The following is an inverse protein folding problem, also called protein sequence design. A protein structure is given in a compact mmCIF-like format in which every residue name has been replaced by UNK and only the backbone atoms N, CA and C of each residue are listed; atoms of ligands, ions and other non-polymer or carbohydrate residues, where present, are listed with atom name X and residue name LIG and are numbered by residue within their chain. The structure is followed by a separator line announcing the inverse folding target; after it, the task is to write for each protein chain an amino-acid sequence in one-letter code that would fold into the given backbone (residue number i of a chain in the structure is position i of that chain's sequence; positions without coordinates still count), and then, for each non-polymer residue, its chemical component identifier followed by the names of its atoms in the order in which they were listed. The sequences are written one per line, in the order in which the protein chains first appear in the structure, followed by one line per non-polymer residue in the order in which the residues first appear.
data_IF_701841804018
#
_entry.id   IF_701841804018
#
_cell.length_a   1.000
_cell.length_b   1.000
_cell.length_c   1.000
_cell.angle_alpha   90.00
_cell.angle_beta   90.00
_cell.angle_gamma   90.00
#
_symmetry.space_group_name_H-M   'P 1'
#
loop_
_entity.id
_entity.type
_entity.pdbx_description
1 polymer ?
#
# COMPACT_ATOMS: atom_id res chain seq x y z
N UNK A 1 20.98 -3.51 15.86
CA UNK A 1 19.58 -2.96 15.23
C UNK A 1 20.84 -1.97 14.21
N UNK A 2 22.51 -1.18 14.32
CA UNK A 2 22.80 -0.73 13.44
C UNK A 2 23.94 -1.70 12.24
N UNK A 3 23.63 -3.04 12.38
CA UNK A 3 24.41 -3.86 12.17
C UNK A 3 23.60 -3.94 10.72
N UNK A 4 22.20 -4.43 10.89
CA UNK A 4 21.31 -4.68 9.45
C UNK A 4 21.60 -3.56 8.31
N UNK A 5 21.81 -2.37 8.68
CA UNK A 5 21.58 -0.94 7.89
C UNK A 5 23.01 -1.38 6.90
N UNK A 6 23.95 -0.78 7.84
CA UNK A 6 25.36 -1.16 7.09
C UNK A 6 25.91 -2.24 6.23
N UNK A 7 25.08 -3.04 6.42
CA UNK A 7 25.48 -5.03 5.55
C UNK A 7 24.67 -4.68 4.34
N UNK A 8 23.06 -4.01 4.32
CA UNK A 8 22.34 -4.02 3.39
C UNK A 8 22.79 -2.37 2.26
N UNK A 9 23.53 -1.66 2.97
CA UNK A 9 23.77 -0.43 2.32
C UNK A 9 25.15 -1.26 1.73
N UNK A 10 26.31 -1.96 2.65
CA UNK A 10 27.39 -2.39 1.62
C UNK A 10 27.32 -3.32 0.42
N UNK A 11 26.34 -4.30 0.65
CA UNK A 11 25.83 -5.31 -0.15
C UNK A 11 25.10 -4.63 -1.51
N UNK A 12 24.78 -3.59 -1.11
CA UNK A 12 23.94 -3.02 -2.38
C UNK A 12 25.21 -2.04 -3.16
N UNK A 13 25.91 -1.05 -2.38
CA UNK A 13 27.23 -1.13 -2.98
C UNK A 13 28.53 -1.43 -3.43
N UNK A 14 28.37 -2.39 -2.87
CA UNK A 14 29.68 -3.13 -4.03
C UNK A 14 28.95 -4.04 -5.02
N UNK A 15 27.42 -4.44 -4.95
CA UNK A 15 26.69 -4.85 -6.28
C UNK A 15 27.34 -4.02 -7.18
N UNK A 16 26.81 -2.22 -6.78
CA UNK A 16 26.97 -1.33 -8.33
C UNK A 16 27.92 -1.07 -8.33
N UNK A 17 29.11 -1.13 -7.70
CA UNK A 17 30.02 -0.41 -7.90
C UNK A 17 30.18 1.02 -7.93
N UNK A 18 28.95 1.50 -7.33
CA UNK A 18 29.42 2.67 -7.60
C UNK A 18 30.17 3.50 -6.74
N UNK A 19 30.51 4.99 -6.91
CA UNK A 19 31.44 5.85 -6.41
C UNK A 19 31.13 6.04 -5.10
N UNK A 20 31.96 6.22 -3.94
CA UNK A 20 31.80 7.18 -2.62
C UNK A 20 31.14 8.27 -2.50
N UNK A 21 31.26 9.01 -3.51
CA UNK A 21 30.43 10.24 -3.23
C UNK A 21 29.02 9.77 -3.47
N UNK A 22 28.33 9.02 -3.94
CA UNK A 22 27.11 8.69 -4.13
C UNK A 22 26.52 8.45 -3.11
N UNK A 23 27.28 7.99 -2.12
CA UNK A 23 26.39 7.22 -0.53
C UNK A 23 25.70 7.91 -0.03
N UNK A 24 25.89 9.42 0.23
CA UNK A 24 24.64 10.06 0.87
C UNK A 24 23.39 9.69 0.32
N UNK A 25 23.18 9.95 -1.37
CA UNK A 25 22.10 9.61 -2.03
C UNK A 25 21.90 8.44 -2.33
N UNK A 26 22.64 7.22 -2.14
CA UNK A 26 22.34 6.10 -1.64
C UNK A 26 21.52 5.60 -0.69
N UNK A 27 22.14 6.55 0.16
CA UNK A 27 21.23 6.07 1.70
C UNK A 27 20.11 6.70 1.60
N UNK A 28 20.01 7.55 1.12
CA UNK A 28 19.12 8.66 0.85
C UNK A 28 17.51 7.81 0.27
N UNK A 29 18.05 7.03 -1.11
CA UNK A 29 17.20 6.35 -1.70
C UNK A 29 16.85 5.31 -0.86
N UNK A 30 17.39 4.52 -0.38
CA UNK A 30 17.32 3.59 0.14
C UNK A 30 16.26 3.99 1.85
N UNK A 31 16.52 5.15 2.42
CA UNK A 31 15.74 5.67 3.45
C UNK A 31 14.37 5.72 2.48
N UNK A 32 14.29 6.39 1.59
CA UNK A 32 12.41 7.05 0.74
C UNK A 32 12.21 5.61 0.36
N UNK A 33 12.70 4.73 -0.72
CA UNK A 33 12.33 3.79 -1.67
C UNK A 33 11.78 2.33 -0.49
N UNK A 34 13.23 1.95 0.24
CA UNK A 34 13.01 1.00 0.83
C UNK A 34 12.34 0.52 2.28
N UNK A 35 12.69 1.63 2.80
CA UNK A 35 12.15 1.84 4.19
C UNK A 35 13.45 1.52 5.14
N UNK A 36 14.05 2.03 5.62
CA UNK A 36 15.59 1.33 6.44
C UNK A 36 15.10 0.37 7.32
N UNK A 37 14.05 0.55 8.33
CA UNK A 37 13.28 -0.65 9.10
C UNK A 37 12.49 -1.20 8.70
N UNK A 38 12.22 -2.84 8.53
CA UNK A 38 11.10 -3.57 8.29
C UNK A 38 10.10 -2.91 8.75
N UNK A 39 9.68 -2.09 10.22
CA UNK A 39 8.23 -1.53 10.62
C UNK A 39 8.11 -0.37 10.32
N UNK A 40 9.49 0.02 9.68
CA UNK A 40 8.96 2.13 9.56
C UNK A 40 8.66 2.41 7.98
N UNK A 41 8.94 1.60 6.82
CA UNK A 41 8.72 1.10 5.23
C UNK A 41 7.74 2.08 5.30
N UNK A 42 6.74 1.77 6.03
CA UNK A 42 4.99 2.72 5.48
C UNK A 42 5.28 4.10 5.11
N UNK A 43 5.88 4.75 6.37
CA UNK A 43 6.42 6.52 6.83
C UNK A 43 6.51 7.15 5.41
N UNK A 44 7.59 6.81 4.87
CA UNK A 44 8.06 7.18 3.54
C UNK A 44 7.59 6.77 2.44
N UNK A 45 6.73 5.70 2.38
CA UNK A 45 6.10 5.20 1.25
C UNK A 45 4.61 6.29 1.41
N UNK A 46 4.19 6.75 2.92
CA UNK A 46 2.67 7.30 3.07
C UNK A 46 3.29 8.72 2.20
N UNK A 47 4.62 9.51 2.74
CA UNK A 47 4.75 10.58 2.35
C UNK A 47 5.05 10.33 0.86
N UNK A 48 5.58 9.33 -0.15
CA UNK A 48 5.72 9.93 -1.01
C UNK A 48 4.46 9.58 -1.48
N UNK A 49 3.32 8.40 -1.58
CA UNK A 49 2.34 8.43 -1.86
C UNK A 49 1.28 9.57 -2.14
N UNK A 50 1.38 10.42 -0.84
CA UNK A 50 0.64 11.37 -0.46
C UNK A 50 0.99 12.51 -1.41
N UNK A 51 2.54 12.88 -1.52
CA UNK A 51 2.70 13.75 -2.72
C UNK A 51 2.53 13.46 -4.06
N UNK A 52 1.89 12.21 -4.24
CA UNK A 52 1.78 11.47 -6.06
C UNK A 52 0.35 11.60 -5.85
N UNK A 53 -0.42 11.15 -5.58
CA UNK A 53 -1.96 11.48 -5.51
C UNK A 53 -2.16 13.05 -5.03
N UNK A 54 -1.54 13.96 -4.51
CA UNK A 54 -1.81 14.76 -4.33
C UNK A 54 -1.45 15.35 -5.93
N UNK A 55 -0.42 15.37 -6.78
CA UNK A 55 -0.07 16.24 -7.74
C UNK A 55 -1.20 15.61 -8.75
N UNK A 56 -1.20 14.48 -9.15
CA UNK A 56 -2.12 13.72 -9.65
C UNK A 56 -3.79 14.26 -9.65
N UNK A 57 -4.18 14.62 -8.67
CA UNK A 57 -5.56 15.20 -8.81
C UNK A 57 -5.52 16.52 -9.31
N UNK A 58 -4.30 17.12 -8.44
CA UNK A 58 -4.17 18.72 -9.58
C UNK A 58 -4.06 18.87 -10.49
N UNK A 59 -3.28 18.00 -11.26
CA UNK A 59 -3.07 17.79 -12.69
C UNK A 59 -3.96 17.15 -13.56
N UNK A 60 -4.72 15.78 -12.88
CA UNK A 60 -5.76 15.70 -14.02
C UNK A 60 -6.70 15.33 -13.40
N UNK A 61 -7.12 16.06 -12.31
CA UNK A 61 -8.64 15.90 -11.43
C UNK A 61 -8.71 14.43 -10.77
N UNK A 62 -10.01 14.41 -10.26
CA UNK A 62 -10.04 12.99 -9.52
C UNK A 62 -10.49 11.98 -10.02
N UNK A 63 -11.22 11.73 -11.28
CA UNK A 63 -11.06 11.04 -11.77
C UNK A 63 -10.12 10.09 -12.56
N UNK A 64 -9.22 10.82 -12.99
CA UNK A 64 -7.99 10.31 -13.49
C UNK A 64 -7.12 10.08 -12.51
N UNK A 65 -6.88 10.48 -11.90
CA UNK A 65 -6.29 10.21 -10.21
C UNK A 65 -6.62 8.94 -10.09
N UNK A 66 -7.50 8.59 -9.77
CA UNK A 66 -8.14 7.08 -9.60
C UNK A 66 -7.83 6.16 -10.47
N UNK A 67 -7.87 6.56 -11.50
CA UNK A 67 -7.42 5.15 -12.37
C UNK A 67 -6.41 5.26 -12.53
N UNK A 68 -5.41 5.89 -12.59
CA UNK A 68 -4.13 6.02 -12.20
C UNK A 68 -3.06 5.21 -11.41
N UNK A 69 -3.92 5.76 -9.78
CA UNK A 69 -3.47 5.19 -8.62
C UNK A 69 -3.99 3.32 -8.76
N UNK A 70 -5.36 3.22 -9.09
CA UNK A 70 -5.89 1.74 -9.58
C UNK A 70 -4.90 0.71 -10.50
N UNK A 71 -4.91 1.68 -11.22
CA UNK A 71 -3.22 0.94 -12.34
C UNK A 71 -2.07 0.85 -11.92
N UNK A 72 -1.67 1.61 -10.78
CA UNK A 72 -0.53 1.35 -11.00
C UNK A 72 -0.54 0.03 -9.11
N UNK A 73 -1.60 0.06 -8.46
CA UNK A 73 -2.29 -1.11 -7.64
C UNK A 73 -2.19 -2.08 -8.18
N UNK A 74 -3.04 -2.22 -9.64
CA UNK A 74 -3.22 -3.57 -10.24
C UNK A 74 -1.48 -4.03 -10.91
N UNK A 75 -0.53 -3.07 -11.10
CA UNK A 75 0.45 -3.74 -11.39
C UNK A 75 1.40 -4.38 -10.45
N UNK A 76 1.32 -3.66 -9.02
CA UNK A 76 1.18 -4.51 -7.74
C UNK A 76 0.97 -6.26 -7.63
N UNK A 77 -0.17 -5.84 -7.72
CA UNK A 77 -0.86 -7.44 -7.65
C UNK A 77 -0.38 -8.42 -8.41
N UNK A 78 0.39 -8.19 -9.37
CA UNK A 78 1.00 -9.04 -10.57
C UNK A 78 1.72 -9.98 -9.32
N UNK A 79 2.74 -9.89 -8.36
CA UNK A 79 3.46 -10.02 -7.56
C UNK A 79 2.75 -11.14 -6.77
N UNK A 80 1.46 -10.74 -6.31
CA UNK A 80 0.54 -11.49 -5.14
C UNK A 80 -0.11 -12.99 -6.62
N UNK A 81 -0.56 -12.26 -7.38
CA UNK A 81 -1.02 -13.22 -8.18
C UNK A 81 -0.13 -13.60 -9.53
N UNK A 82 1.23 -13.56 -9.03
CA UNK A 82 2.17 -14.78 -9.86
C UNK A 82 2.04 -15.91 -10.29
N UNK A 83 1.36 -17.09 -8.94
CA UNK A 83 1.21 -18.38 -9.41
C UNK A 83 0.13 -18.86 -10.15
N UNK A 84 -1.04 -17.48 -10.61
CA UNK A 84 -1.89 -17.60 -11.68
C UNK A 84 -1.70 -17.48 -13.22
N UNK A 85 -0.28 -16.42 -13.25
CA UNK A 85 -0.34 -15.96 -14.42
C UNK A 85 1.51 -16.73 -15.05
N UNK A 86 1.87 -17.65 -14.24
CA UNK A 86 3.27 -18.34 -14.85
C UNK A 86 3.64 -18.66 -16.64
N UNK A 87 2.49 -18.69 -17.64
CA UNK A 87 2.56 -18.58 -18.66
C UNK A 87 2.66 -16.55 -18.97
N UNK A 88 2.45 -16.04 -18.51
CA UNK A 88 1.53 -14.44 -19.33
C UNK A 88 2.68 -13.57 -19.44
N UNK A 89 2.92 -12.79 -20.83
CA UNK A 89 3.87 -11.58 -20.49
C UNK A 89 3.88 -10.78 -19.75
N UNK A 90 2.73 -10.54 -18.75
CA UNK A 90 2.88 -9.76 -18.00
C UNK A 90 3.57 -10.17 -17.22
N UNK A 91 4.06 -11.87 -16.54
CA UNK A 91 4.77 -12.08 -15.49
C UNK A 91 6.45 -11.78 -15.98
N UNK A 92 6.64 -11.78 -17.17
CA UNK A 92 8.29 -11.82 -17.68
C UNK A 92 8.15 -10.30 -17.65
N UNK A 93 7.50 -9.14 -17.77
CA UNK A 93 7.77 -7.55 -17.67
C UNK A 93 7.73 -7.55 -16.12
N UNK A 94 7.09 -7.91 -15.32
CA UNK A 94 7.16 -7.75 -14.08
C UNK A 94 8.21 -8.21 -13.71
N UNK A 95 8.92 -9.38 -13.94
CA UNK A 95 10.25 -10.15 -13.34
C UNK A 95 11.40 -9.29 -13.57
N UNK A 96 11.48 -8.67 -15.02
CA UNK A 96 12.11 -7.49 -15.54
C UNK A 96 12.12 -6.40 -14.85
N UNK A 97 11.24 -6.03 -14.05
CA UNK A 97 10.99 -4.62 -12.95
C UNK A 97 11.43 -5.44 -11.88
N UNK A 98 11.22 -6.36 -11.15
CA UNK A 98 11.79 -6.81 -9.93
C UNK A 98 13.04 -6.93 -10.26
N UNK A 99 14.02 -7.33 -11.19
CA UNK A 99 15.05 -7.16 -11.53
C UNK A 99 15.90 -5.85 -10.96
N UNK A 100 15.11 -4.60 -11.41
CA UNK A 100 15.59 -3.22 -10.94
C UNK A 100 15.08 -2.76 -9.64
N UNK A 101 14.17 -2.78 -9.12
CA UNK A 101 13.42 -2.06 -8.19
C UNK A 101 12.73 -3.38 -7.18
N UNK A 102 13.16 -4.36 -7.06
CA UNK A 102 13.72 -5.61 -6.27
C UNK A 102 11.87 -6.05 -5.42
N UNK A 103 11.06 -5.26 -5.28
CA UNK A 103 9.42 -5.25 -4.76
C UNK A 103 8.54 -3.97 -5.11
N UNK A 104 7.40 -4.25 -5.74
CA UNK A 104 6.14 -3.55 -5.62
C UNK A 104 5.54 -3.17 -4.66
N UNK A 105 5.96 -3.66 -3.01
CA UNK A 105 5.68 -3.31 -2.20
C UNK A 105 6.25 -1.73 -1.54
N UNK A 106 6.16 -0.70 -2.15
CA UNK A 106 6.70 0.77 -2.23
C UNK A 106 5.44 1.83 -1.97
N UNK A 107 6.02 3.33 -1.55
CA UNK A 107 4.78 4.17 -1.52
C UNK A 107 4.44 4.68 -3.03
N UNK A 108 5.01 4.36 -4.60
CA UNK A 108 4.65 4.16 -5.93
C UNK A 108 3.72 3.10 -6.04
N UNK A 109 3.55 2.15 -5.94
CA UNK A 109 2.39 0.99 -6.19
C UNK A 109 1.24 0.68 -5.16
N UNK A 110 2.07 0.54 -3.75
CA UNK A 110 0.65 0.32 -2.68
C UNK A 110 0.15 1.58 -2.28
N UNK A 111 0.74 2.58 -1.45
CA UNK A 111 0.17 3.62 -0.78
C UNK A 111 -0.82 4.86 -1.53
N UNK A 112 -0.55 4.83 -3.42
CA UNK A 112 -1.14 5.39 -3.76
C UNK A 112 -3.27 5.28 -3.79
N UNK A 113 -3.24 4.38 -3.69
CA UNK A 113 -5.14 4.23 -3.83
C UNK A 113 -5.13 4.10 -2.23
N UNK A 114 -4.72 3.92 -1.63
CA UNK A 114 -5.78 4.22 -0.25
C UNK A 114 -5.79 5.53 0.43
N UNK A 115 -4.76 6.50 -0.04
CA UNK A 115 -4.64 7.62 -0.02
C UNK A 115 -6.15 8.45 -1.16
N UNK A 116 -5.85 7.88 -2.04
CA UNK A 116 -6.63 8.31 -2.89
C UNK A 116 -8.64 8.05 -2.08
N UNK A 117 -8.33 6.78 -2.04
CA UNK A 117 -9.73 6.29 -1.32
C UNK A 117 -10.19 7.07 0.08
N UNK A 118 -9.08 7.43 0.86
CA UNK A 118 -9.44 8.84 1.79
C UNK A 118 -9.86 9.75 1.35
N UNK A 119 -8.88 10.70 0.24
CA UNK A 119 -9.76 11.81 -0.54
C UNK A 119 -11.43 11.43 -1.20
N UNK A 120 -11.78 10.28 -1.88
CA UNK A 120 -12.81 10.46 -2.22
C UNK A 120 -13.51 9.83 -1.22
N UNK A 121 -13.23 9.22 -0.24
CA UNK A 121 -14.03 9.20 0.89
C UNK A 121 -14.84 10.35 1.37
N UNK A 122 -13.99 11.30 1.43
CA UNK A 122 -14.08 12.70 2.30
C UNK A 122 -15.11 13.53 1.54
N UNK A 123 -14.53 13.59 -0.10
CA UNK A 123 -15.86 14.04 -1.30
C UNK A 123 -17.03 13.66 -1.01
N UNK A 124 -16.89 12.25 -1.23
CA UNK A 124 -18.49 11.48 -1.44
C UNK A 124 -19.07 11.30 0.10
N UNK A 125 -18.82 11.17 1.25
CA UNK A 125 -19.22 10.58 2.41
C UNK A 125 -20.59 11.22 2.83
N UNK A 126 -21.13 12.02 2.72
CA UNK A 126 -22.84 12.37 3.10
C UNK A 126 -23.59 11.54 1.36
N UNK A 127 -22.86 10.70 0.58
CA UNK A 127 -23.40 10.22 -0.57
C UNK A 127 -24.37 9.27 0.13
N UNK A 128 -25.57 8.79 -0.62
CA UNK A 128 -25.99 7.91 -0.17
C UNK A 128 -25.46 6.40 -0.49
N UNK A 129 -24.82 6.35 -1.32
CA UNK A 129 -23.83 5.40 -1.70
C UNK A 129 -23.27 4.50 -0.16
N UNK A 130 -22.50 5.93 0.70
CA UNK A 130 -21.71 5.46 2.03
C UNK A 130 -22.47 4.84 3.11
N UNK A 131 -24.31 5.88 2.99
CA UNK A 131 -24.83 5.80 4.04
C UNK A 131 -25.73 4.71 3.89
N UNK A 132 -26.35 3.97 3.00
CA UNK A 132 -27.60 3.15 2.74
C UNK A 132 -26.86 2.08 2.75
N UNK A 133 -27.23 1.02 3.77
CA UNK A 133 -26.57 -0.59 3.64
C UNK A 133 -25.27 -0.54 4.02
N UNK A 134 -24.07 0.35 5.33
CA UNK A 134 -22.96 0.31 5.28
C UNK A 134 -22.58 -1.10 5.47
N UNK A 135 -23.31 -1.53 6.65
CA UNK A 135 -22.87 -2.90 7.17
C UNK A 135 -22.79 -4.22 6.34
N UNK A 136 -24.21 -3.93 5.98
CA UNK A 136 -24.51 -5.46 4.17
C UNK A 136 -23.07 -5.12 3.47
N UNK A 137 -22.57 -3.73 3.16
CA UNK A 137 -21.49 -3.65 1.73
C UNK A 137 -20.00 -3.74 2.62
N UNK A 138 -20.31 -3.78 3.92
CA UNK A 138 -19.01 -4.42 4.61
C UNK A 138 -18.96 -5.92 4.98
N UNK A 139 -20.50 -6.09 5.73
CA UNK A 139 -19.81 -7.69 5.48
C UNK A 139 -19.84 -8.26 3.99
N UNK A 140 -20.13 -7.72 3.03
CA UNK A 140 -20.19 -8.47 1.85
C UNK A 140 -18.67 -8.48 1.26
N UNK A 141 -18.18 -7.04 1.35
CA UNK A 141 -16.66 -7.29 0.74
C UNK A 141 -15.82 -8.27 1.69
N UNK A 142 -15.97 -7.82 2.56
CA UNK A 142 -15.17 -8.84 4.13
C UNK A 142 -15.37 -10.24 3.61
N UNK A 143 -16.26 -10.99 3.18
CA UNK A 143 -16.40 -12.21 3.07
C UNK A 143 -16.01 -12.49 1.40
N UNK A 144 -16.36 -11.62 0.32
CA UNK A 144 -15.22 -11.78 -0.70
C UNK A 144 -13.97 -11.47 -0.27
N UNK A 145 -13.49 -10.64 0.41
CA UNK A 145 -12.20 -10.78 1.00
C UNK A 145 -11.43 -11.91 1.33
N UNK A 146 -12.18 -12.40 2.47
CA UNK A 146 -11.52 -14.32 2.79
C UNK A 146 -12.11 -14.99 1.75
N UNK A 147 -12.97 -15.73 0.73
CA UNK A 147 -12.65 -15.81 -0.72
C UNK A 147 -11.39 -15.71 -1.25
N UNK A 148 -10.57 -14.56 -1.45
CA UNK A 148 -9.73 -14.20 -2.04
C UNK A 148 -8.65 -14.86 -1.37
N UNK A 149 -8.32 -14.94 0.04
CA UNK A 149 -7.75 -14.77 0.84
C UNK A 149 -7.23 -16.18 1.19
N UNK A 150 -8.53 -17.06 0.93
CA UNK A 150 -8.42 -18.66 0.49
C UNK A 150 -7.83 -19.48 -0.43
N UNK A 151 -8.22 -17.97 -1.52
CA UNK A 151 -7.50 -18.63 -3.54
C UNK A 151 -5.99 -18.38 -3.45
N UNK A 152 -5.72 -17.09 -2.62
CA UNK A 152 -4.52 -17.15 -2.64
C UNK A 152 -3.10 -17.71 -1.66
N UNK A 153 -3.73 -18.27 -0.61
CA UNK A 153 -2.98 -19.16 0.34
C UNK A 153 -3.44 -20.92 -0.19
N UNK A 154 -3.83 -20.77 -1.14
CA UNK A 154 -4.13 -22.44 -2.16
C UNK A 154 -2.95 -22.36 -3.05
N UNK A 155 -2.34 -21.25 -3.79
CA UNK A 155 -1.89 -21.12 -4.75
C UNK A 155 -0.20 -20.03 -4.45
N UNK A 156 0.32 -20.14 -3.88
CA UNK A 156 1.48 -19.43 -3.64
C UNK A 156 2.47 -18.66 -4.57
N UNK A 157 2.17 -17.21 -4.60
CA UNK A 157 2.81 -16.50 -5.51
C UNK A 157 4.13 -15.95 -4.81
N UNK A 158 4.53 -15.22 -5.61
CA UNK A 158 5.98 -14.58 -5.38
C UNK A 158 6.01 -13.99 -3.59
N UNK A 159 5.07 -13.18 -3.74
CA UNK A 159 4.84 -12.49 -2.27
C UNK A 159 3.03 -12.51 -1.93
N UNK A 160 2.37 -12.38 -0.52
CA UNK A 160 1.31 -12.14 -0.55
C UNK A 160 0.75 -11.00 0.30
N UNK A 161 1.21 -9.76 -0.09
CA UNK A 161 1.27 -8.66 -0.13
C UNK A 161 -0.13 -7.77 -0.74
N UNK A 162 -0.28 -8.02 -1.77
CA UNK A 162 -1.73 -7.08 -2.36
C UNK A 162 -2.75 -7.84 -2.33
N UNK A 163 -3.77 -7.52 -2.01
CA UNK A 163 -5.01 -8.48 -2.15
C UNK A 163 -5.99 -7.28 -3.02
N UNK A 164 -6.50 -8.16 -4.31
CA UNK A 164 -7.55 -6.92 -4.73
C UNK A 164 -8.42 -6.44 -3.85
N UNK A 165 -9.40 -7.03 -2.95
CA UNK A 165 -10.13 -6.40 -2.51
C UNK A 165 -10.07 -5.62 -1.01
N UNK A 166 -8.66 -5.37 -0.86
CA UNK A 166 -8.00 -4.73 0.12
C UNK A 166 -8.49 -3.60 0.47
N UNK A 167 -8.61 -2.71 -0.60
CA UNK A 167 -8.99 -1.05 -0.77
C UNK A 167 -9.87 -0.85 -0.41
N UNK A 168 -10.78 -1.82 -1.01
CA UNK A 168 -12.71 -2.05 -0.97
C UNK A 168 -12.98 -2.22 0.33
N UNK A 169 -12.09 -3.15 1.09
CA UNK A 169 -12.64 -3.38 2.67
C UNK A 169 -11.94 -2.32 3.82
N UNK A 170 -11.00 -2.00 3.02
CA UNK A 170 -10.26 -0.58 3.56
C UNK A 170 -11.66 0.77 3.51
N UNK A 171 -12.05 1.12 2.88
CA UNK A 171 -12.60 2.25 2.52
C UNK A 171 -13.98 1.99 3.23
N UNK A 172 -14.83 0.57 3.24
CA UNK A 172 -15.99 0.46 3.89
C UNK A 172 -15.97 0.26 5.33
N UNK A 173 -14.76 -0.32 5.75
CA UNK A 173 -14.50 -0.30 7.30
C UNK A 173 -14.24 1.37 7.83
N UNK A 174 -13.24 1.80 7.26
CA UNK A 174 -13.22 3.44 7.30
C UNK A 174 -14.34 4.27 7.79
N UNK A 175 -15.13 3.80 6.56
CA UNK A 175 -16.46 4.98 6.94
C UNK A 175 -17.64 4.08 7.81
N UNK A 176 -17.78 3.10 8.23
CA UNK A 176 -18.88 2.04 9.22
C UNK A 176 -17.90 2.43 10.58
N UNK A 177 -16.29 2.87 10.65
CA UNK A 177 -15.70 3.60 11.70
C UNK A 177 -16.52 4.62 12.44
N UNK A 178 -15.97 5.22 10.92
CA UNK A 178 -16.48 7.08 11.00
C UNK A 178 -17.96 7.09 11.56
N UNK A 179 -18.88 6.81 10.76
CA UNK A 179 -20.19 6.84 11.78
C UNK A 179 -20.77 6.41 12.84
N UNK A 180 -19.99 5.30 13.38
CA UNK A 180 -20.48 4.95 14.79
C UNK A 180 -20.03 5.72 15.54
N UNK A 181 -21.19 6.02 17.03
CA UNK A 181 -20.94 6.52 18.06
C UNK A 181 -20.31 5.39 18.50
N UNK A 182 -19.81 4.62 18.58
CA UNK A 182 -19.38 3.65 19.62
C UNK A 182 -17.88 3.74 19.86
N UNK A 183 -17.23 4.56 19.27
CA UNK A 183 -15.55 5.50 18.98
C UNK A 183 -15.79 6.76 19.60
N UNK A 184 -16.72 7.55 19.83
CA UNK A 184 -16.67 8.62 20.60
C UNK A 184 -17.36 8.14 22.10
N UNK A 185 -17.90 7.10 22.46
CA UNK A 185 -18.05 6.83 23.53
C UNK A 185 -16.82 6.18 24.38
N UNK A 186 -16.45 5.57 23.95
CA UNK A 186 -15.20 4.80 24.48
C UNK A 186 -14.29 6.20 24.13
N UNK A 187 -13.35 6.50 25.74
CA UNK A 187 -12.72 7.91 25.44
C UNK A 187 -11.09 7.20 25.17
N UNK A 188 -10.70 7.68 23.96
CA UNK A 188 -9.53 7.20 23.37
C UNK A 188 -8.15 6.95 23.90
N UNK A 189 -8.57 7.62 25.52
CA UNK A 189 -7.71 7.47 26.61
C UNK A 189 -6.99 6.11 26.47
N UNK A 190 -7.77 5.23 26.42
CA UNK A 190 -7.59 4.00 26.61
C UNK A 190 -6.24 3.41 25.51
N UNK A 191 -6.70 3.80 23.90
CA UNK A 191 -6.01 3.70 22.72
C UNK A 191 -4.42 4.64 22.75
N UNK A 192 -4.38 5.76 23.47
CA UNK A 192 -3.78 6.96 23.88
C UNK A 192 -2.91 6.36 24.94
N UNK A 193 -3.27 5.50 25.54
CA UNK A 193 -2.20 4.72 27.14
C UNK A 193 -1.16 4.01 26.06
N UNK A 194 -2.04 2.89 25.33
CA UNK A 194 -1.45 1.51 24.47
C UNK A 194 -0.47 2.16 23.73
N UNK A 195 -0.59 3.21 22.83
CA UNK A 195 0.27 3.86 22.06
C UNK A 195 1.36 4.53 22.64
N UNK A 196 0.96 4.71 23.87
CA UNK A 196 2.35 5.63 24.21
C UNK A 196 3.30 4.14 25.51
N UNK A 197 2.56 3.23 25.91
CA UNK A 197 3.38 1.82 26.26
C UNK A 197 4.39 0.77 25.03
N UNK A 198 4.06 1.37 23.94
CA UNK A 198 4.64 0.90 22.50
C UNK A 198 6.22 1.52 22.05
#
# INVERSE_FOLDING_TARGET
MELCLSAICLDLFSSLKLPVYLFPAGVLIALVYLGMCYQLWYIPAFLLGLFLVNQLVKRLGMLWAGVTTLLLYCWGLIETYSAYLDTTSLLKGYQLYSNLFFTAQNGLFYTPIFIYMGYYLYDHFDSPSFRVHRWQKLALTLGLFCIEGVVIFRNEGIDKNFFFLLPFVTIYLVNACLRTSFLKTYELQCLKQMSMAL
#
